data_IF_171518935314
#
_entry.id   IF_171518935314
#
_cell.length_a   1.000
_cell.length_b   1.000
_cell.length_c   1.000
_cell.angle_alpha   90.00
_cell.angle_beta   90.00
_cell.angle_gamma   90.00
#
_symmetry.space_group_name_H-M   'P 1'
#
loop_
_entity.id
_entity.type
_entity.pdbx_description
1 polymer ?
#
# COMPACT_ATOMS: atom_id res chain seq x y z
N UNK A 1 13.33 21.58 23.96
CA UNK A 1 13.57 20.52 23.86
C UNK A 1 13.12 20.80 22.43
N UNK A 2 13.89 19.96 21.33
CA UNK A 2 13.67 20.42 19.70
C UNK A 2 12.52 19.12 19.55
N UNK A 3 11.63 19.53 18.64
CA UNK A 3 10.56 19.01 18.46
C UNK A 3 10.83 17.95 17.16
N UNK A 4 10.67 16.22 17.69
CA UNK A 4 11.93 15.49 16.86
C UNK A 4 10.67 15.50 15.59
N UNK A 5 11.68 16.41 14.19
CA UNK A 5 11.24 16.14 13.04
C UNK A 5 10.64 14.96 12.37
N UNK A 6 9.07 14.84 12.58
CA UNK A 6 9.00 13.51 11.41
C UNK A 6 8.79 14.06 9.53
N UNK A 7 8.84 13.05 9.28
CA UNK A 7 9.46 12.92 7.85
C UNK A 7 8.58 11.94 7.04
N UNK A 8 7.81 12.26 6.23
CA UNK A 8 7.38 10.98 5.64
C UNK A 8 7.82 11.11 4.19
N UNK A 9 8.29 10.03 3.37
CA UNK A 9 8.78 9.60 2.05
C UNK A 9 7.54 8.40 1.84
N UNK A 10 7.55 9.18 0.18
CA UNK A 10 6.39 8.72 -0.53
C UNK A 10 7.28 7.69 -1.70
N UNK A 11 7.09 6.80 -2.34
CA UNK A 11 7.54 6.23 -3.08
C UNK A 11 6.28 5.85 -4.26
N UNK A 12 6.55 6.39 -5.58
CA UNK A 12 5.76 6.06 -6.61
C UNK A 12 5.96 4.21 -7.34
N UNK A 13 5.40 3.72 -7.99
CA UNK A 13 5.46 2.28 -8.33
C UNK A 13 6.50 2.43 -9.08
N UNK A 14 7.24 3.64 -9.62
CA UNK A 14 8.83 3.48 -10.90
C UNK A 14 9.87 3.47 -9.45
N UNK A 15 9.43 3.46 -8.72
CA UNK A 15 10.51 3.50 -7.88
C UNK A 15 10.63 1.92 -7.35
N UNK A 16 9.59 1.14 -7.29
CA UNK A 16 9.66 -0.05 -6.29
C UNK A 16 9.09 -0.90 -7.59
N UNK A 17 9.70 -0.62 -8.90
CA UNK A 17 9.11 -2.03 -9.99
C UNK A 17 9.28 -3.11 -10.18
N UNK A 18 10.40 -3.53 -9.80
CA UNK A 18 11.08 -4.81 -9.87
C UNK A 18 12.24 -4.73 -8.36
N UNK A 19 13.07 -5.90 -8.17
CA UNK A 19 14.02 -6.36 -6.74
C UNK A 19 15.04 -5.13 -6.76
N UNK A 20 15.66 -4.93 -7.63
CA UNK A 20 16.92 -3.73 -7.54
C UNK A 20 16.20 -2.09 -7.29
N UNK A 21 14.94 -1.80 -7.79
CA UNK A 21 13.95 -0.39 -7.08
C UNK A 21 13.60 -1.16 -5.47
N UNK A 22 13.57 -1.91 -5.27
CA UNK A 22 12.96 -2.44 -3.66
C UNK A 22 14.34 -2.30 -2.79
N UNK A 23 15.63 -2.59 -3.81
CA UNK A 23 16.57 -2.67 -3.18
C UNK A 23 17.29 -1.30 -2.53
N UNK A 24 16.89 -0.92 -3.65
CA UNK A 24 17.49 0.98 -3.90
C UNK A 24 16.58 2.17 -2.97
N UNK A 25 15.19 1.38 -2.36
CA UNK A 25 14.61 2.01 -1.44
C UNK A 25 15.03 1.56 0.06
N UNK A 26 14.95 0.41 0.38
CA UNK A 26 15.35 -0.08 1.18
C UNK A 26 17.02 0.80 1.78
N UNK A 27 17.51 0.83 0.78
CA UNK A 27 18.96 1.55 0.64
C UNK A 27 18.57 3.16 1.07
N UNK A 28 17.78 4.14 0.69
CA UNK A 28 17.88 5.41 1.23
C UNK A 28 16.72 4.88 2.20
N UNK A 29 15.60 4.76 2.62
CA UNK A 29 15.60 4.52 4.03
C UNK A 29 16.37 4.20 5.22
N UNK A 30 17.52 3.07 5.02
CA UNK A 30 18.48 2.80 5.81
C UNK A 30 19.34 3.43 6.00
N UNK A 31 19.59 4.88 5.34
CA UNK A 31 20.32 6.14 5.30
C UNK A 31 19.79 7.40 6.23
N UNK A 32 18.48 7.01 6.55
CA UNK A 32 17.90 7.94 7.44
C UNK A 32 17.01 6.98 8.84
N UNK A 33 17.92 5.93 8.87
CA UNK A 33 18.11 5.35 10.32
C UNK A 33 17.85 6.25 11.49
N UNK A 34 17.25 6.22 12.85
CA UNK A 34 17.30 7.00 14.17
C UNK A 34 16.85 8.32 13.93
N UNK A 35 15.92 8.53 12.42
CA UNK A 35 14.52 9.39 12.46
C UNK A 35 13.36 9.15 12.42
N UNK A 36 12.38 9.96 12.89
CA UNK A 36 11.39 9.48 12.78
C UNK A 36 10.45 10.10 11.33
N UNK A 37 10.66 8.84 10.72
CA UNK A 37 10.37 8.35 9.36
C UNK A 37 9.11 7.74 8.74
N UNK A 38 8.10 7.64 8.92
CA UNK A 38 6.98 7.00 7.62
C UNK A 38 7.40 6.80 6.13
N UNK A 39 6.83 5.31 5.89
CA UNK A 39 7.44 5.58 4.36
C UNK A 39 5.73 5.27 3.88
N UNK A 40 5.18 5.93 2.47
CA UNK A 40 4.19 5.74 2.31
C UNK A 40 4.91 5.11 0.42
N UNK A 41 4.23 3.98 0.21
CA UNK A 41 4.38 3.19 -1.30
C UNK A 41 3.03 2.93 -2.09
N UNK A 42 3.46 3.13 -3.27
CA UNK A 42 2.17 2.94 -4.06
C UNK A 42 2.71 1.48 -4.76
N UNK A 43 2.02 0.53 -5.33
CA UNK A 43 1.93 -0.26 -6.39
C UNK A 43 2.98 -0.18 -7.20
N UNK A 44 3.65 -1.40 -7.50
CA UNK A 44 4.90 -1.79 -7.98
C UNK A 44 4.16 -1.46 -9.96
N UNK A 45 5.66 -0.51 -10.01
CA UNK A 45 5.24 -0.30 -11.42
C UNK A 45 4.01 0.25 -12.11
N UNK A 46 3.75 -1.29 -12.85
CA UNK A 46 2.43 -0.89 -13.60
C UNK A 46 1.24 -2.11 -13.36
N UNK A 47 1.43 -2.13 -11.99
CA UNK A 47 0.38 -3.43 -11.27
C UNK A 47 -0.78 -2.87 -11.24
N UNK A 48 -0.88 -1.61 -11.21
CA UNK A 48 -2.19 -1.02 -11.15
C UNK A 48 -3.12 -1.22 -12.45
N UNK A 49 -2.23 -0.83 -13.00
CA UNK A 49 -2.77 -1.22 -14.49
C UNK A 49 -3.33 -2.63 -14.98
N UNK A 50 -2.53 -3.74 -14.30
CA UNK A 50 -2.86 -4.96 -15.03
C UNK A 50 -4.11 -5.45 -14.29
N UNK A 51 -4.56 -4.91 -12.64
CA UNK A 51 -5.46 -5.18 -11.55
C UNK A 51 -6.41 -4.28 -12.29
N UNK A 52 -6.71 -3.25 -13.22
CA UNK A 52 -7.92 -2.83 -13.47
C UNK A 52 -7.65 -3.92 -14.93
N UNK A 53 -6.93 -4.14 -15.71
CA UNK A 53 -7.32 -5.58 -16.76
C UNK A 53 -7.70 -6.77 -16.03
N UNK A 54 -7.71 -7.41 -14.67
CA UNK A 54 -8.47 -7.88 -13.60
C UNK A 54 -9.96 -7.57 -13.36
N UNK A 55 -9.68 -6.28 -13.19
CA UNK A 55 -11.37 -5.69 -13.24
C UNK A 55 -12.48 -5.51 -14.28
N UNK A 56 -11.76 -5.54 -15.44
CA UNK A 56 -12.14 -5.32 -16.83
C UNK A 56 -12.89 -6.33 -16.77
N UNK A 57 -11.95 -7.43 -16.95
CA UNK A 57 -11.90 -9.12 -17.49
C UNK A 57 -13.70 -9.60 -16.44
N UNK A 58 -13.19 -9.16 -15.20
CA UNK A 58 -14.08 -9.62 -14.11
C UNK A 58 -15.78 -9.26 -14.73
N UNK A 59 -15.66 -7.60 -15.07
CA UNK A 59 -17.05 -7.45 -14.81
C UNK A 59 -17.53 -7.22 -16.06
N UNK A 60 -16.72 -7.86 -17.00
CA UNK A 60 -17.34 -8.26 -18.01
C UNK A 60 -17.65 -9.80 -18.61
N UNK A 61 -17.15 -10.91 -17.42
CA UNK A 61 -17.43 -11.96 -17.66
C UNK A 61 -16.77 -12.73 -18.65
N UNK A 62 -15.69 -12.24 -18.95
CA UNK A 62 -14.88 -12.83 -20.23
C UNK A 62 -13.80 -14.14 -19.98
N UNK A 63 -13.94 -14.31 -19.01
CA UNK A 63 -13.49 -15.92 -18.12
C UNK A 63 -11.81 -15.47 -18.28
N UNK A 64 -11.40 -14.15 -18.33
CA UNK A 64 -9.99 -14.18 -18.50
C UNK A 64 -9.44 -13.45 -17.15
N UNK A 65 -10.43 -13.25 -16.05
CA UNK A 65 -9.97 -12.54 -14.60
C UNK A 65 -9.17 -13.47 -14.09
N UNK A 66 -8.98 -14.63 -13.86
CA UNK A 66 -8.43 -15.56 -12.95
C UNK A 66 -6.76 -15.77 -13.62
N UNK A 67 -7.02 -15.90 -15.05
CA UNK A 67 -5.27 -15.85 -16.12
C UNK A 67 -4.79 -14.42 -15.82
N UNK A 68 -5.38 -13.42 -15.61
CA UNK A 68 -5.02 -11.89 -15.80
C UNK A 68 -4.34 -11.96 -14.15
N UNK A 69 -5.14 -12.25 -12.91
CA UNK A 69 -4.67 -12.41 -11.82
C UNK A 69 -3.51 -13.09 -11.60
N UNK A 70 -3.41 -14.15 -12.08
CA UNK A 70 -2.41 -15.22 -11.74
C UNK A 70 -1.28 -15.11 -12.21
N UNK A 71 -1.15 -14.30 -13.54
CA UNK A 71 -0.09 -13.24 -14.17
C UNK A 71 0.62 -12.65 -13.50
N UNK A 72 -0.51 -11.40 -12.61
CA UNK A 72 0.08 -10.66 -11.81
C UNK A 72 1.02 -11.35 -10.59
N UNK A 73 0.04 -12.48 -9.73
CA UNK A 73 0.79 -13.11 -8.77
C UNK A 73 2.25 -13.55 -9.00
N UNK A 74 2.12 -14.09 -10.92
CA UNK A 74 3.66 -14.47 -10.71
C UNK A 74 4.63 -13.24 -10.69
N UNK A 75 4.46 -11.96 -11.57
CA UNK A 75 5.25 -11.01 -11.73
C UNK A 75 5.80 -10.57 -9.93
N UNK A 76 4.92 -10.46 -9.09
CA UNK A 76 5.48 -10.46 -7.84
C UNK A 76 6.17 -11.10 -7.13
N UNK A 77 5.62 -12.54 -7.20
CA UNK A 77 6.63 -13.90 -6.53
C UNK A 77 7.90 -13.75 -7.33
N UNK A 78 7.79 -13.33 -8.77
CA UNK A 78 9.20 -13.26 -9.46
C UNK A 78 10.29 -12.58 -8.38
N UNK A 79 9.78 -11.23 -8.46
CA UNK A 79 10.60 -9.76 -7.18
C UNK A 79 10.79 -10.61 -5.75
N UNK A 80 10.04 -11.20 -5.09
CA UNK A 80 10.27 -11.68 -4.38
C UNK A 80 11.47 -12.92 -4.37
N UNK A 81 11.19 -13.25 -5.18
CA UNK A 81 12.50 -14.59 -5.33
C UNK A 81 13.91 -13.76 -5.63
N UNK A 82 13.72 -12.78 -6.60
CA UNK A 82 14.57 -12.17 -6.37
C UNK A 82 15.25 -11.19 -4.81
N UNK A 83 14.31 -11.18 -4.66
CA UNK A 83 14.25 -10.41 -3.29
C UNK A 83 15.01 -11.40 -1.76
N UNK A 84 14.62 -12.67 -2.07
CA UNK A 84 14.41 -13.05 -0.96
C UNK A 84 14.72 -14.67 -0.90
N UNK A 85 15.12 -15.16 -2.15
CA UNK A 85 14.88 -16.58 -2.37
C UNK A 85 13.99 -16.91 -2.53
N UNK A 86 13.37 -18.67 -2.37
CA UNK A 86 12.23 -19.36 -2.65
C UNK A 86 11.59 -19.46 -0.74
N UNK A 87 11.95 -19.32 0.38
CA UNK A 87 11.74 -19.64 1.39
C UNK A 87 11.71 -19.04 2.27
N UNK A 88 11.42 -17.61 1.88
CA UNK A 88 10.74 -16.62 2.44
C UNK A 88 9.67 -16.23 2.65
N UNK A 89 8.66 -15.99 4.56
CA UNK A 89 7.55 -15.75 4.88
C UNK A 89 6.95 -14.84 4.04
N UNK A 90 7.36 -13.72 3.17
CA UNK A 90 6.35 -13.24 2.70
C UNK A 90 5.99 -13.65 1.68
N UNK A 91 6.39 -14.81 1.00
CA UNK A 91 5.16 -15.54 -0.32
C UNK A 91 3.80 -16.11 0.21
N UNK A 92 4.10 -16.37 2.00
CA UNK A 92 2.82 -16.83 2.18
C UNK A 92 2.01 -15.25 2.73
N UNK A 93 2.67 -13.91 2.94
CA UNK A 93 1.68 -12.64 3.33
C UNK A 93 1.22 -12.47 2.29
N UNK A 94 2.18 -12.64 1.19
CA UNK A 94 1.55 -12.27 -0.35
C UNK A 94 0.20 -13.22 -0.76
N UNK A 95 0.54 -14.65 -0.59
CA UNK A 95 -0.75 -15.61 -0.93
C UNK A 95 -2.18 -15.27 -0.38
N UNK A 96 -1.91 -14.52 0.95
CA UNK A 96 -3.00 -14.35 2.15
C UNK A 96 -3.47 -13.20 1.41
N UNK A 97 -2.98 -12.26 1.18
CA UNK A 97 -3.59 -10.87 0.05
C UNK A 97 -3.95 -10.95 -1.10
N UNK A 98 -3.49 -11.53 -1.82
CA UNK A 98 -4.13 -12.43 -2.51
C UNK A 98 -5.27 -13.10 -3.23
N UNK A 99 -5.47 -13.90 -2.00
CA UNK A 99 -6.58 -14.52 -1.66
C UNK A 99 -7.76 -13.78 -1.26
N UNK A 100 -7.76 -12.62 -0.89
CA UNK A 100 -8.92 -11.18 -0.96
C UNK A 100 -9.55 -10.96 -2.19
N UNK A 101 -8.64 -10.98 -3.51
CA UNK A 101 -8.79 -11.03 -4.66
C UNK A 101 -9.42 -12.21 -5.10
N UNK A 102 -9.33 -13.53 -4.96
CA UNK A 102 -9.68 -14.31 -5.45
C UNK A 102 -11.04 -14.54 -4.96
N UNK A 103 -11.22 -14.38 -3.80
CA UNK A 103 -12.69 -14.40 -3.03
C UNK A 103 -14.01 -13.65 -3.60
N UNK A 104 -12.83 -11.88 -4.14
CA UNK A 104 -13.63 -11.17 -5.17
C UNK A 104 -14.23 -11.72 -6.78
N UNK A 105 -13.62 -12.52 -6.88
CA UNK A 105 -13.57 -12.73 -8.14
C UNK A 105 -14.36 -14.52 -7.97
N UNK A 106 -14.35 -15.11 -7.22
CA UNK A 106 -15.59 -16.22 -7.09
C UNK A 106 -16.85 -15.21 -6.94
N UNK A 107 -17.08 -14.23 -6.69
CA UNK A 107 -18.57 -14.02 -6.53
C UNK A 107 -19.42 -13.34 -8.05
N UNK A 108 -20.42 -13.26 -8.16
CA UNK A 108 -21.08 -12.53 -9.03
C UNK A 108 -20.69 -10.85 -8.77
N UNK A 109 -20.03 -10.29 -10.20
CA UNK A 109 -19.52 -9.29 -10.21
C UNK A 109 -20.78 -7.96 -9.37
N UNK A 110 -20.74 -6.76 -8.73
CA UNK A 110 -21.19 -5.97 -8.17
C UNK A 110 -21.50 -5.27 -9.57
N UNK A 111 -22.89 -4.30 -8.87
CA UNK A 111 -23.85 -3.54 -10.27
C UNK A 111 -22.41 -2.19 -10.00
N UNK A 112 -22.36 -1.78 -9.04
CA UNK A 112 -21.10 -0.82 -9.33
C UNK A 112 -19.82 -0.86 -9.62
N UNK A 113 -19.33 -0.69 -10.46
CA UNK A 113 -17.99 -0.95 -11.61
C UNK A 113 -16.90 -0.34 -10.31
N UNK A 114 -17.06 1.30 -9.88
CA UNK A 114 -16.19 1.54 -9.07
C UNK A 114 -16.12 1.09 -7.80
N UNK A 115 -16.95 0.15 -6.82
CA UNK A 115 -16.90 -0.55 -5.96
C UNK A 115 -16.15 -1.71 -6.43
N UNK A 116 -16.11 -2.52 -7.61
CA UNK A 116 -15.66 -3.95 -7.44
C UNK A 116 -13.92 -3.40 -7.83
N UNK A 117 -13.68 -2.02 -8.61
CA UNK A 117 -12.45 -1.60 -8.99
C UNK A 117 -11.33 -1.16 -7.49
N UNK A 118 -12.36 -0.71 -6.49
CA UNK A 118 -11.39 -0.56 -5.16
C UNK A 118 -11.02 -1.71 -4.33
N UNK A 119 -12.26 -2.77 -4.36
CA UNK A 119 -11.99 -3.95 -4.03
C UNK A 119 -10.51 -4.28 -4.72
N UNK A 120 -10.49 -4.74 -5.95
CA UNK A 120 -9.62 -5.56 -6.53
C UNK A 120 -8.17 -4.85 -6.97
N UNK A 121 -8.39 -3.35 -7.05
CA UNK A 121 -7.03 -2.44 -7.19
C UNK A 121 -6.41 -2.45 -6.23
N UNK A 122 -6.77 -1.73 -5.17
CA UNK A 122 -6.03 -1.68 -3.82
C UNK A 122 -5.30 -2.68 -3.50
N UNK A 123 -5.24 -4.35 -3.99
CA UNK A 123 -4.20 -5.39 -4.05
C UNK A 123 -3.33 -4.78 -4.14
N UNK A 124 -3.15 -4.77 -5.14
CA UNK A 124 -1.80 -4.27 -5.54
C UNK A 124 -0.61 -3.04 -4.82
N UNK A 125 -1.37 -2.33 -4.08
CA UNK A 125 -1.25 -1.34 -3.11
C UNK A 125 -0.40 -2.27 -1.66
N UNK A 126 -1.21 -3.03 -1.09
CA UNK A 126 -1.00 -4.09 -0.16
C UNK A 126 0.18 -4.91 -0.79
N UNK A 127 0.10 -5.73 -1.87
CA UNK A 127 1.47 -6.81 -1.90
C UNK A 127 2.57 -5.87 -2.42
N UNK A 128 2.35 -4.36 -2.51
CA UNK A 128 3.92 -3.49 -2.93
C UNK A 128 4.33 -3.13 -1.62
N UNK A 129 3.87 -3.06 -0.21
CA UNK A 129 3.68 -2.35 0.99
C UNK A 129 4.24 -3.77 1.43
N UNK A 130 3.64 -4.98 1.59
CA UNK A 130 4.50 -6.25 2.35
C UNK A 130 5.32 -6.02 1.32
N UNK A 131 6.05 -6.26 0.15
CA UNK A 131 7.38 -6.95 -0.05
C UNK A 131 8.22 -5.52 0.39
N UNK A 132 7.90 -4.59 0.18
CA UNK A 132 9.05 -3.31 0.75
C UNK A 132 9.08 -3.29 2.11
N UNK A 133 7.85 -3.69 3.15
CA UNK A 133 8.03 -4.21 4.59
C UNK A 133 9.11 -5.15 5.17
N UNK A 134 8.64 -6.23 4.35
CA UNK A 134 10.04 -7.33 4.70
C UNK A 134 11.28 -7.05 4.20
N UNK A 135 11.67 -6.68 3.05
CA UNK A 135 12.69 -6.46 2.78
C UNK A 135 13.63 -5.47 3.66
N UNK A 136 13.07 -4.29 4.09
CA UNK A 136 13.27 -3.34 5.17
C UNK A 136 13.82 -4.12 6.44
N UNK A 137 12.51 -5.05 7.27
CA UNK A 137 12.97 -5.72 8.22
C UNK A 137 14.29 -6.89 7.83
N UNK A 138 14.78 -7.02 6.71
CA UNK A 138 15.87 -8.43 6.79
C UNK A 138 16.84 -6.75 6.12
N UNK A 139 16.84 -5.90 6.34
CA UNK A 139 17.84 -4.99 6.32
C UNK A 139 18.52 -4.45 8.36
N UNK A 140 17.34 -5.17 8.43
CA UNK A 140 17.15 -5.19 10.23
C UNK A 140 16.85 -3.76 10.46
N UNK A 141 16.22 -3.02 9.98
CA UNK A 141 15.49 -1.97 10.32
C UNK A 141 14.24 -1.92 10.89
N UNK A 142 13.87 -1.29 12.20
CA UNK A 142 12.96 -1.50 12.93
C UNK A 142 11.40 -0.91 12.50
N UNK A 143 10.99 -1.74 12.02
CA UNK A 143 9.52 -1.75 10.28
C UNK A 143 8.20 -2.43 11.04
N UNK A 144 7.36 -1.66 11.16
CA UNK A 144 6.02 -1.98 10.81
C UNK A 144 5.38 -2.00 10.14
N UNK A 145 4.49 -2.96 9.11
CA UNK A 145 3.38 -2.95 8.52
C UNK A 145 2.03 -2.48 8.69
N UNK A 146 2.09 -1.72 8.62
CA UNK A 146 0.02 -0.71 8.75
C UNK A 146 -0.86 -1.01 7.17
N UNK A 147 -1.74 -1.55 7.86
CA UNK A 147 -2.76 -1.29 6.52
C UNK A 147 -3.49 -0.33 6.65
N UNK A 148 -3.25 0.58 5.36
CA UNK A 148 -4.17 1.91 5.42
C UNK A 148 -5.75 2.02 5.86
N UNK A 149 -6.33 0.97 5.07
CA UNK A 149 -7.53 0.88 5.45
C UNK A 149 -7.54 0.95 6.94
N UNK A 150 -7.01 0.62 7.92
CA UNK A 150 -7.53 0.58 9.01
C UNK A 150 -7.09 2.03 9.43
N UNK A 151 -6.29 2.55 8.99
CA UNK A 151 -5.41 4.17 9.06
C UNK A 151 -6.93 5.65 8.74
N UNK A 152 -7.28 5.20 7.40
CA UNK A 152 -7.89 6.02 6.52
C UNK A 152 -9.18 5.85 6.76
N UNK A 153 -10.22 6.47 6.98
CA UNK A 153 -11.68 6.62 6.70
C UNK A 153 -11.89 7.24 5.90
N UNK A 154 -13.01 6.73 4.91
CA UNK A 154 -13.72 7.52 4.20
C UNK A 154 -15.30 7.05 3.82
N UNK A 155 -15.49 7.99 2.96
CA UNK A 155 -17.37 7.79 2.87
C UNK A 155 -17.21 6.74 1.60
N UNK A 156 -18.57 6.08 1.45
CA UNK A 156 -18.40 5.38 0.03
C UNK A 156 -18.43 5.93 -1.58
N UNK A 157 -17.69 6.92 -1.91
CA UNK A 157 -17.48 7.73 -3.03
C UNK A 157 -16.10 6.63 -3.47
N UNK A 158 -16.59 5.13 -4.10
CA UNK A 158 -15.42 4.54 -4.97
C UNK A 158 -14.77 5.47 -5.79
N UNK A 159 -13.34 5.24 -5.91
CA UNK A 159 -12.72 5.81 -6.75
C UNK A 159 -12.65 7.23 -6.31
N UNK A 160 -13.21 8.34 -5.84
CA UNK A 160 -12.71 9.62 -4.91
C UNK A 160 -13.13 9.76 -3.94
N UNK A 161 -12.81 8.82 -3.07
CA UNK A 161 -13.49 8.73 -1.64
C UNK A 161 -13.12 10.32 -1.04
N UNK A 162 -14.15 10.85 -0.09
CA UNK A 162 -13.42 11.75 0.91
C UNK A 162 -13.21 11.24 1.93
N UNK A 163 -12.39 11.37 2.44
CA UNK A 163 -11.76 11.31 3.73
C UNK A 163 -12.09 11.83 4.88
N UNK A 164 -12.91 10.75 6.04
CA UNK A 164 -13.15 11.05 7.29
C UNK A 164 -12.22 11.60 8.37
N UNK A 165 -11.99 12.92 8.45
CA UNK A 165 -11.28 13.45 9.31
C UNK A 165 -10.83 12.92 10.92
N UNK A 166 -12.93 12.93 11.03
CA UNK A 166 -12.61 12.96 12.79
C UNK A 166 -12.27 11.60 12.99
N UNK A 167 -12.47 10.21 12.29
CA UNK A 167 -12.26 9.15 12.64
C UNK A 167 -10.26 8.89 12.11
N UNK A 168 -9.60 9.76 11.30
CA UNK A 168 -8.34 9.28 10.66
C UNK A 168 -7.65 10.11 11.13
N UNK A 169 -7.21 11.58 11.54
CA UNK A 169 -6.16 11.91 12.43
C UNK A 169 -5.94 11.59 13.70
N UNK A 170 -7.41 10.96 14.58
CA UNK A 170 -6.29 10.32 15.79
C UNK A 170 -6.09 9.17 15.48
N UNK A 171 -6.69 8.26 14.15
CA UNK A 171 -6.19 6.59 14.52
C UNK A 171 -4.81 6.83 13.71
N UNK A 172 -3.94 7.84 12.95
CA UNK A 172 -2.94 7.65 12.30
C UNK A 172 -1.91 8.62 13.77
N UNK A 173 -2.55 9.61 14.74
CA UNK A 173 -1.74 10.09 15.68
C UNK A 173 -1.89 8.90 16.31
N UNK A 174 -2.02 8.51 16.63
CA UNK A 174 -2.01 7.21 18.14
C UNK A 174 -1.38 6.45 17.32
N UNK A 175 -1.78 5.58 16.15
CA UNK A 175 -0.89 4.26 15.73
C UNK A 175 0.64 4.17 15.49
N UNK A 176 0.66 5.64 14.04
CA UNK A 176 1.70 6.07 13.62
C UNK A 176 2.38 6.58 14.82
N UNK A 177 2.24 7.71 15.44
CA UNK A 177 2.99 8.50 16.15
C UNK A 177 3.31 7.42 17.54
N UNK A 178 2.16 6.60 17.49
CA UNK A 178 3.30 5.60 18.93
C UNK A 178 4.43 4.25 18.46
N UNK A 179 4.37 4.03 17.08
CA UNK A 179 5.66 3.82 16.46
C UNK A 179 6.61 4.40 16.30
N UNK A 180 6.29 5.22 15.76
CA UNK A 180 7.78 6.79 15.92
C UNK A 180 8.26 7.10 16.71
N UNK A 181 7.56 6.96 18.21
CA UNK A 181 8.23 7.95 19.35
C UNK A 181 8.88 5.94 19.94
N UNK A 182 8.41 4.79 19.58
CA UNK A 182 9.28 3.45 19.83
C UNK A 182 10.16 3.96 19.10
N UNK A 183 10.89 4.35 18.28
CA UNK A 183 11.85 4.54 16.96
C UNK A 183 11.77 2.86 16.23
N UNK A 184 10.19 2.82 15.83
CA UNK A 184 9.76 2.00 14.54
C UNK A 184 9.38 2.72 13.52
N UNK A 185 10.17 2.61 12.27
CA UNK A 185 9.33 3.22 11.15
C UNK A 185 8.01 2.62 10.25
N UNK A 186 7.22 2.96 10.45
CA UNK A 186 5.80 2.36 9.62
C UNK A 186 5.49 2.53 8.37
N UNK A 187 5.51 1.78 7.90
CA UNK A 187 5.04 1.42 5.91
C UNK A 187 4.16 1.13 5.84
N UNK A 188 3.21 2.46 5.08
CA UNK A 188 1.62 2.07 4.69
C UNK A 188 1.86 2.56 3.39
N UNK A 189 0.93 1.76 2.74
CA UNK A 189 0.08 2.36 1.35
C UNK A 189 -0.05 3.57 0.98
N UNK A 190 -0.10 4.26 -0.27
CA UNK A 190 -0.51 4.73 -0.73
C UNK A 190 -2.15 4.46 -1.43
N UNK A 191 -3.16 5.51 -1.90
CA UNK A 191 -4.17 5.65 -2.49
C UNK A 191 -5.42 4.88 -1.98
N UNK A 192 -5.46 4.23 -0.94
CA UNK A 192 -6.51 3.50 -0.28
C UNK A 192 -6.63 3.92 0.49
N UNK A 193 -7.93 4.15 1.66
CA UNK A 193 -8.76 4.03 2.97
C UNK A 193 -10.24 2.64 2.76
N UNK A 194 -10.88 2.91 3.71
CA UNK A 194 -11.97 2.17 4.02
C UNK A 194 -13.20 2.86 4.35
N UNK A 195 -14.27 2.20 4.28
CA UNK A 195 -15.82 2.75 4.58
C UNK A 195 -15.99 2.70 6.15
N UNK A 196 -16.99 3.23 6.62
CA UNK A 196 -17.45 2.82 7.63
C UNK A 196 -17.78 1.32 8.14
N UNK A 197 -18.11 0.38 7.14
CA UNK A 197 -18.39 -0.83 7.20
C UNK A 197 -17.08 -1.85 6.35
N UNK A 198 -16.09 -1.44 6.67
CA UNK A 198 -14.69 -1.57 6.13
C UNK A 198 -14.63 -2.11 4.75
N UNK A 199 -15.43 -1.93 3.63
CA UNK A 199 -15.24 -1.57 1.87
C UNK A 199 -14.27 -1.00 1.80
N UNK A 200 -13.45 -1.36 1.12
CA UNK A 200 -12.33 -0.79 0.59
C UNK A 200 -12.35 0.57 -0.32
N UNK A 201 -11.74 1.78 -0.45
CA UNK A 201 -11.59 2.46 -1.23
C UNK A 201 -11.10 3.22 -1.82
N UNK A 202 -10.61 3.75 -2.85
CA UNK A 202 -9.75 4.47 -3.35
C UNK A 202 -9.80 6.14 -3.35
N UNK A 203 -8.86 6.71 -3.09
CA UNK A 203 -8.58 7.94 -2.79
C UNK A 203 -8.46 9.11 -4.62
N UNK A 204 -8.92 8.42 -5.54
CA UNK A 204 -8.63 8.84 -6.56
C UNK A 204 -7.07 9.20 -7.40
N UNK A 205 -7.49 9.93 -8.60
CA UNK A 205 -5.60 10.44 -9.26
C UNK A 205 -4.92 10.63 -8.01
N UNK A 206 -3.67 10.68 -8.35
CA UNK A 206 -2.67 10.80 -7.61
C UNK A 206 -2.59 10.38 -6.07
N UNK A 207 -3.43 9.63 -5.77
CA UNK A 207 -3.64 9.04 -4.01
C UNK A 207 -2.86 8.76 -3.66
N UNK A 208 -1.91 8.23 -4.09
CA UNK A 208 -0.49 7.94 -2.94
C UNK A 208 -0.09 8.80 -2.65
N UNK A 209 0.13 10.18 -3.54
CA UNK A 209 0.55 11.46 -2.81
C UNK A 209 -0.34 12.40 -2.19
N UNK A 210 -1.87 12.04 -2.52
CA UNK A 210 -2.06 12.33 -0.84
C UNK A 210 -2.80 11.79 -0.18
N UNK A 211 -2.34 10.68 0.05
CA UNK A 211 -1.94 9.65 1.41
C UNK A 211 -0.66 9.88 2.07
N UNK A 212 0.50 10.61 1.46
CA UNK A 212 1.84 11.10 2.19
C UNK A 212 0.92 12.79 2.76
N UNK A 213 0.50 13.30 1.74
CA UNK A 213 0.03 14.46 2.50
C UNK A 213 -1.12 14.57 3.78
N UNK A 214 -1.93 13.33 3.47
CA UNK A 214 -2.61 12.93 5.10
C UNK A 214 -2.13 12.75 6.26
N UNK A 215 -1.01 12.15 5.87
CA UNK A 215 0.11 11.55 7.26
C UNK A 215 0.62 12.65 7.79
N UNK A 216 1.42 13.51 6.33
CA UNK A 216 2.00 14.64 6.94
C UNK A 216 1.16 15.91 7.77
N UNK A 217 -0.04 15.46 7.60
CA UNK A 217 -1.03 16.50 7.71
C UNK A 217 -0.95 16.56 9.42
N UNK A 218 -1.90 15.02 9.18
CA UNK A 218 -2.09 14.27 10.80
C UNK A 218 -1.20 13.98 11.83
N UNK A 219 0.31 13.98 11.35
CA UNK A 219 1.22 13.74 12.28
C UNK A 219 2.46 15.21 12.19
N UNK A 220 1.73 16.09 11.82
CA UNK A 220 2.48 17.95 11.89
C UNK A 220 3.80 17.37 11.44
N UNK A 221 4.23 16.48 10.42
CA UNK A 221 5.84 16.10 9.89
C UNK A 221 6.03 17.78 9.25
N UNK A 222 7.48 17.63 9.54
CA UNK A 222 8.37 18.57 8.97
C UNK A 222 8.36 18.61 7.56
N UNK A 223 8.42 17.29 6.97
CA UNK A 223 8.94 17.52 5.72
C UNK A 223 8.14 16.12 4.61
N UNK A 224 7.62 16.00 4.22
CA UNK A 224 7.22 15.16 3.08
C UNK A 224 8.12 15.21 1.83
N UNK A 225 8.89 14.07 1.38
CA UNK A 225 9.35 14.28 0.15
C UNK A 225 8.72 13.25 -0.79
N UNK A 226 8.85 13.30 -2.17
CA UNK A 226 8.20 12.33 -3.40
C UNK A 226 8.95 11.91 -4.12
N UNK A 227 9.37 10.84 -4.41
CA UNK A 227 10.20 9.81 -5.22
C UNK A 227 9.72 9.57 -6.13
N UNK A 228 10.40 10.11 -7.28
CA UNK A 228 9.50 9.64 -8.57
C UNK A 228 10.67 8.57 -9.74
#
# INVERSE_FOLDING_TARGET
>A
MTKEEIQIFKFGGASVKDADGVRNVGNIIAKNKGKKLVVIVSAMGKSTNAFEGVVEAYVQKSGEAESRLEKVKQDHYQICKELFGEQHAVFTELNDVFVEADWVLEEEPHEDYDFVYDQIVSIGELVSSKILAAYMADLKLPVAWLDARGLIRTDNRFREARVDWDYTMPAIEKQVGGLLNQGVIPVSQGFIGSTSENYTTTLGREGSDFTAAIFSFCLNASSMTIWK
#
